data_IF_489835524404
#
_entry.id   IF_489835524404
#
_cell.length_a   1.000
_cell.length_b   1.000
_cell.length_c   1.000
_cell.angle_alpha   90.00
_cell.angle_beta   90.00
_cell.angle_gamma   90.00
#
_symmetry.space_group_name_H-M   'P 1'
#
loop_
_entity.id
_entity.type
_entity.pdbx_description
1 polymer ?
#
# COMPACT_ATOMS: atom_id res chain seq x y z
N UNK A 1 37.11 -25.21 -12.73
CA UNK A 1 37.52 -24.12 -13.74
C UNK A 1 36.16 -23.58 -14.71
N UNK A 2 35.38 -22.57 -14.76
CA UNK A 2 34.37 -22.22 -15.65
C UNK A 2 33.83 -21.00 -14.99
N UNK A 3 34.87 -19.78 -15.87
CA UNK A 3 34.38 -18.31 -15.95
C UNK A 3 33.26 -18.87 -16.64
N UNK A 4 32.55 -17.93 -16.61
CA UNK A 4 31.29 -16.80 -17.23
C UNK A 4 30.42 -15.80 -16.87
N UNK A 5 30.06 -15.04 -17.17
CA UNK A 5 30.72 -13.45 -17.03
C UNK A 5 29.21 -12.94 -16.31
N UNK A 6 29.55 -11.53 -15.34
CA UNK A 6 28.73 -10.71 -15.21
C UNK A 6 27.56 -9.57 -16.05
N UNK A 7 26.25 -10.36 -16.18
CA UNK A 7 25.18 -9.06 -17.09
C UNK A 7 25.01 -7.76 -16.77
N UNK A 8 26.26 -6.71 -18.07
CA UNK A 8 26.15 -5.61 -17.42
C UNK A 8 24.09 -4.82 -18.14
N UNK A 9 24.11 -4.35 -16.93
CA UNK A 9 22.68 -3.48 -17.02
C UNK A 9 22.99 -2.14 -17.75
N UNK A 10 22.24 -2.14 -18.98
CA UNK A 10 22.19 -0.93 -20.01
C UNK A 10 21.11 -0.61 -20.13
N UNK A 11 20.55 0.72 -19.27
CA UNK A 11 19.89 1.64 -19.76
C UNK A 11 20.19 2.60 -20.36
N UNK A 12 20.26 2.75 -21.27
CA UNK A 12 20.13 3.53 -22.70
C UNK A 12 19.29 5.17 -22.36
N UNK A 13 18.90 6.20 -21.90
CA UNK A 13 18.17 6.87 -22.24
C UNK A 13 17.68 7.60 -23.38
N UNK A 14 16.52 7.76 -24.17
CA UNK A 14 16.26 8.43 -24.99
C UNK A 14 15.50 9.67 -25.04
N UNK A 15 15.73 10.91 -24.53
CA UNK A 15 15.05 11.94 -24.98
C UNK A 15 14.14 12.45 -26.05
N UNK A 16 12.79 13.00 -25.41
CA UNK A 16 12.06 14.09 -25.97
C UNK A 16 11.58 14.01 -27.50
N UNK A 17 10.10 14.21 -27.70
CA UNK A 17 9.06 15.70 -28.22
C UNK A 17 7.79 15.24 -27.97
N UNK A 18 6.71 16.32 -27.55
CA UNK A 18 6.66 17.61 -27.72
C UNK A 18 5.65 17.56 -27.88
N UNK A 19 4.25 17.78 -27.55
CA UNK A 19 3.24 18.49 -27.93
C UNK A 19 2.67 18.73 -27.33
N UNK A 20 2.05 20.43 -26.89
CA UNK A 20 1.17 21.50 -26.63
C UNK A 20 -0.33 20.95 -27.34
N UNK A 21 -1.23 21.18 -26.61
CA UNK A 21 -2.43 21.85 -26.97
C UNK A 21 -3.40 22.30 -26.28
N UNK A 22 -3.82 23.70 -26.60
CA UNK A 22 -4.95 24.61 -25.51
C UNK A 22 -6.47 23.52 -25.34
N UNK A 23 -7.17 23.53 -24.36
CA UNK A 23 -8.19 23.57 -24.81
C UNK A 23 -9.52 23.40 -23.32
N UNK A 24 -9.98 24.74 -22.76
CA UNK A 24 -11.41 25.39 -21.62
C UNK A 24 -12.19 24.20 -21.37
N UNK A 25 -12.08 25.04 -20.48
CA UNK A 25 -13.37 24.68 -19.03
C UNK A 25 -14.75 25.68 -19.93
N UNK A 26 -15.96 25.23 -19.17
CA UNK A 26 -17.12 25.73 -19.10
C UNK A 26 -17.65 24.56 -17.97
N UNK A 27 -18.02 25.37 -17.17
CA UNK A 27 -19.82 25.60 -16.34
C UNK A 27 -19.29 26.32 -14.74
N UNK A 28 -20.49 27.92 -15.15
CA UNK A 28 -20.99 27.97 -14.05
C UNK A 28 -22.37 27.68 -14.30
N UNK A 29 -22.86 27.61 -13.25
CA UNK A 29 -24.36 28.69 -12.93
C UNK A 29 -25.52 27.54 -11.45
N UNK A 30 -25.10 28.71 -10.36
CA UNK A 30 -26.34 28.49 -9.33
C UNK A 30 -27.74 29.08 -9.52
N UNK A 31 -28.40 28.61 -9.22
CA UNK A 31 -29.19 29.22 -8.59
C UNK A 31 -29.85 28.56 -7.56
N UNK A 32 -30.37 29.15 -6.51
CA UNK A 32 -31.09 28.60 -5.37
C UNK A 32 -32.80 29.17 -5.25
N UNK A 33 -33.77 28.35 -4.93
CA UNK A 33 -34.60 28.65 -4.31
C UNK A 33 -35.44 27.75 -2.79
N UNK A 34 -35.81 28.60 -2.06
CA UNK A 34 -36.13 28.28 -0.79
C UNK A 34 -37.39 28.84 -0.44
N UNK A 35 -38.81 27.74 -0.33
CA UNK A 35 -39.81 28.62 -0.21
C UNK A 35 -40.63 27.34 1.12
N UNK A 36 -40.84 27.98 2.43
CA UNK A 36 -41.50 27.70 3.32
C UNK A 36 -42.72 27.50 3.11
N UNK A 37 -43.72 26.89 3.52
CA UNK A 37 -45.48 27.05 3.51
C UNK A 37 -46.01 26.14 4.48
N UNK A 38 -46.46 27.10 5.63
CA UNK A 38 -47.70 26.55 6.75
C UNK A 38 -48.86 25.92 6.23
N UNK A 39 -49.29 24.97 6.77
CA UNK A 39 -50.19 25.19 7.79
C UNK A 39 -50.64 24.13 8.11
N UNK A 40 -51.52 24.06 9.78
CA UNK A 40 -52.30 23.25 10.22
C UNK A 40 -53.92 22.70 10.12
N UNK A 41 -54.38 22.18 10.43
CA UNK A 41 -54.70 21.29 11.43
C UNK A 41 -55.63 20.59 10.96
N UNK A 42 -55.96 18.95 11.48
CA UNK A 42 -57.04 18.27 12.51
C UNK A 42 -56.88 16.93 12.95
N UNK A 43 -56.97 16.99 14.24
CA UNK A 43 -57.10 15.92 15.43
C UNK A 43 -58.34 14.90 14.34
N UNK A 44 -57.85 14.00 14.79
CA UNK A 44 -58.72 12.64 15.51
C UNK A 44 -58.17 11.58 15.99
N UNK A 45 -58.91 11.89 17.64
CA UNK A 45 -58.27 10.83 18.81
C UNK A 45 -58.58 9.37 19.19
N UNK A 46 -58.03 8.91 18.93
CA UNK A 46 -57.81 7.21 19.71
C UNK A 46 -56.29 6.73 20.26
N UNK A 47 -57.40 6.75 21.68
CA UNK A 47 -56.47 6.64 22.93
C UNK A 47 -56.76 5.15 23.04
N UNK A 48 -55.67 4.03 23.33
CA UNK A 48 -55.83 3.12 24.16
C UNK A 48 -54.78 2.23 24.46
N UNK A 49 -54.00 2.15 25.25
CA UNK A 49 -53.23 1.05 26.19
C UNK A 49 -52.12 1.42 25.61
N UNK A 50 -51.11 2.23 26.70
CA UNK A 50 -49.45 1.19 26.94
C UNK A 50 -48.93 -0.08 26.85
N UNK A 51 -48.37 -0.55 26.72
CA UNK A 51 -47.29 -1.42 26.78
C UNK A 51 -46.39 -1.92 25.61
N UNK A 52 -44.91 -1.47 26.07
CA UNK A 52 -43.97 -1.91 25.22
C UNK A 52 -43.32 -3.39 25.57
N UNK A 53 -43.43 -4.09 24.87
CA UNK A 53 -42.43 -5.85 25.12
C UNK A 53 -41.31 -5.44 25.74
N UNK A 54 -40.96 -6.14 26.37
CA UNK A 54 -40.05 -6.71 27.28
C UNK A 54 -38.73 -7.52 26.14
N UNK A 55 -38.20 -6.65 24.97
CA UNK A 55 -37.14 -6.82 24.33
C UNK A 55 -36.15 -7.96 25.13
N UNK A 56 -35.58 -8.93 25.39
CA UNK A 56 -34.61 -9.92 26.14
C UNK A 56 -33.43 -8.99 24.92
N UNK A 57 -32.19 -8.98 26.26
CA UNK A 57 -31.01 -8.83 25.97
C UNK A 57 -30.72 -10.09 25.54
N UNK A 58 -30.34 -10.38 24.61
CA UNK A 58 -29.37 -11.57 24.46
C UNK A 58 -29.15 -11.69 22.98
N UNK A 59 -28.35 -10.57 22.48
CA UNK A 59 -27.05 -11.59 21.18
C UNK A 59 -26.10 -10.36 20.93
N UNK A 60 -24.59 -10.99 21.54
CA UNK A 60 -23.44 -11.33 21.56
C UNK A 60 -22.92 -10.08 20.39
N UNK A 61 -22.31 -8.91 21.40
CA UNK A 61 -21.02 -8.43 20.68
C UNK A 61 -20.50 -9.05 19.48
N UNK A 62 -20.86 -8.87 18.30
CA UNK A 62 -20.13 -9.35 16.65
C UNK A 62 -18.76 -7.59 17.00
N UNK A 63 -17.88 -7.99 17.88
CA UNK A 63 -16.42 -7.32 17.41
C UNK A 63 -15.61 -8.18 16.92
N UNK A 64 -15.35 -8.33 15.30
CA UNK A 64 -14.14 -8.83 15.03
C UNK A 64 -13.40 -8.60 16.08
N UNK A 65 -12.75 -9.74 16.42
CA UNK A 65 -11.64 -9.92 17.48
C UNK A 65 -10.45 -9.15 16.75
N UNK A 66 -10.23 -8.08 17.09
CA UNK A 66 -8.63 -7.45 16.81
C UNK A 66 -7.02 -8.41 16.70
N UNK A 67 -7.43 -9.12 16.10
CA UNK A 67 -6.44 -10.34 15.97
C UNK A 67 -4.63 -9.61 15.84
N UNK A 68 -4.25 -9.65 16.83
CA UNK A 68 -3.01 -9.15 17.48
C UNK A 68 -1.93 -9.35 16.05
N UNK A 69 -0.79 -8.98 15.82
CA UNK A 69 0.37 -9.14 15.21
C UNK A 69 0.86 -10.55 15.54
N UNK A 70 1.00 -11.03 14.44
CA UNK A 70 1.08 -12.84 14.51
C UNK A 70 2.48 -12.94 13.20
N UNK A 71 3.94 -13.64 14.43
CA UNK A 71 4.56 -13.92 13.84
C UNK A 71 4.73 -15.46 12.98
N UNK A 72 4.87 -15.23 11.94
CA UNK A 72 4.65 -16.10 10.63
C UNK A 72 6.34 -16.82 10.38
N UNK A 73 6.13 -18.49 10.14
CA UNK A 73 7.85 -18.36 9.67
C UNK A 73 7.64 -19.44 8.52
N UNK A 74 8.66 -20.43 8.38
CA UNK A 74 8.75 -21.36 7.40
C UNK A 74 8.21 -21.00 6.08
N UNK A 75 7.83 -22.13 5.09
CA UNK A 75 7.11 -21.97 4.04
C UNK A 75 6.16 -20.79 3.55
N UNK A 76 5.65 -20.52 2.61
CA UNK A 76 4.83 -19.88 2.15
C UNK A 76 3.56 -19.87 2.46
N UNK A 77 3.43 -21.52 2.62
CA UNK A 77 1.82 -22.38 3.22
C UNK A 77 1.75 -21.82 4.90
N UNK A 78 2.56 -21.23 5.54
CA UNK A 78 2.55 -20.72 6.89
C UNK A 78 1.83 -19.50 7.28
N UNK A 79 1.97 -18.64 5.91
CA UNK A 79 1.75 -17.21 5.76
C UNK A 79 -0.30 -17.10 5.51
N UNK A 80 -0.68 -16.00 5.74
CA UNK A 80 -2.11 -15.93 5.37
C UNK A 80 -1.99 -15.92 3.75
N UNK A 81 -3.55 -16.74 3.12
CA UNK A 81 -3.78 -16.65 2.01
C UNK A 81 -4.18 -15.49 1.96
N UNK A 82 -4.52 -14.61 0.38
CA UNK A 82 -4.94 -13.67 -0.06
C UNK A 82 -6.65 -13.30 0.60
N UNK A 83 -6.98 -14.18 0.69
CA UNK A 83 -8.59 -14.06 1.21
C UNK A 83 -8.52 -13.48 2.60
N UNK A 84 -7.40 -13.85 3.45
CA UNK A 84 -7.34 -13.33 4.90
C UNK A 84 -6.93 -11.77 4.89
N UNK A 85 -6.46 -11.10 3.21
CA UNK A 85 -5.79 -9.59 3.12
C UNK A 85 -6.93 -8.87 3.09
N UNK A 86 -7.02 -7.47 3.90
CA UNK A 86 -7.47 -6.60 3.78
C UNK A 86 -7.86 -5.85 2.45
N UNK A 87 -8.68 -5.18 2.05
CA UNK A 87 -8.67 -4.43 1.00
C UNK A 87 -7.59 -3.15 0.88
N UNK A 88 -7.07 -3.13 0.14
CA UNK A 88 -6.25 -1.46 -0.26
C UNK A 88 -6.93 -0.49 0.90
N UNK A 89 -7.72 -0.14 0.30
CA UNK A 89 -8.47 1.13 1.38
C UNK A 89 -8.28 0.95 3.17
N UNK A 90 -8.76 -0.49 3.44
CA UNK A 90 -8.66 -0.70 4.90
C UNK A 90 -7.43 -0.69 5.65
N UNK A 91 -6.30 -1.23 4.64
CA UNK A 91 -4.66 -1.28 5.12
C UNK A 91 -3.96 0.05 5.02
N UNK A 92 -4.27 1.01 3.74
CA UNK A 92 -3.87 2.62 3.80
C UNK A 92 -5.05 3.10 4.81
N UNK A 93 -6.00 3.53 4.73
CA UNK A 93 -6.86 4.12 6.15
C UNK A 93 -5.87 3.51 7.30
N UNK A 94 -5.87 2.42 7.75
CA UNK A 94 -4.92 2.04 8.84
C UNK A 94 -3.86 2.54 9.20
N UNK A 95 -2.54 2.67 8.26
CA UNK A 95 -1.67 3.04 8.09
C UNK A 95 -1.21 4.66 7.78
N UNK A 96 -2.25 5.65 7.99
CA UNK A 96 -2.46 7.11 7.38
C UNK A 96 -1.75 7.61 8.87
N UNK A 97 -1.83 7.46 10.01
CA UNK A 97 -1.16 8.21 11.16
C UNK A 97 0.08 7.60 11.27
N UNK A 98 0.72 6.19 10.85
CA UNK A 98 2.29 6.75 10.42
C UNK A 98 2.79 7.10 10.00
N UNK A 99 2.11 7.48 8.12
CA UNK A 99 2.28 8.42 7.42
C UNK A 99 2.92 10.13 7.89
N UNK A 100 1.49 10.21 8.46
CA UNK A 100 1.54 11.79 9.23
C UNK A 100 2.44 11.99 10.28
N UNK A 101 2.98 10.90 10.45
CA UNK A 101 4.21 10.71 11.98
C UNK A 101 5.68 11.49 11.48
N UNK A 102 5.70 10.58 10.12
CA UNK A 102 6.73 11.15 9.17
C UNK A 102 6.90 12.49 9.19
N UNK A 103 6.26 13.02 8.94
CA UNK A 103 5.94 14.29 8.62
C UNK A 103 5.64 14.76 7.11
N UNK A 104 4.85 13.55 6.70
CA UNK A 104 4.22 13.74 5.14
C UNK A 104 3.05 15.01 5.44
N UNK A 105 2.38 15.61 4.72
CA UNK A 105 1.24 16.14 4.36
C UNK A 105 0.21 15.42 4.14
N UNK A 106 -1.18 15.90 4.02
CA UNK A 106 -2.23 15.56 3.75
C UNK A 106 -1.78 14.95 1.68
N UNK A 107 -1.46 15.93 1.26
CA UNK A 107 -0.88 16.01 0.02
C UNK A 107 -0.17 14.73 -0.42
N UNK A 108 0.82 14.44 0.62
CA UNK A 108 2.04 13.21 0.34
C UNK A 108 1.32 12.39 0.27
N UNK A 109 0.29 12.16 1.16
CA UNK A 109 -0.21 11.03 1.96
C UNK A 109 -1.06 10.73 0.37
N UNK A 110 -2.50 11.61 0.62
CA UNK A 110 -2.85 11.47 -0.88
C UNK A 110 -2.04 11.00 -2.06
N UNK A 111 -0.85 11.63 -2.49
CA UNK A 111 -0.08 11.13 -4.50
C UNK A 111 0.52 9.64 -4.09
N UNK A 112 0.32 9.38 -2.39
CA UNK A 112 1.27 7.95 -2.21
C UNK A 112 -0.30 7.10 -2.75
N UNK A 113 -1.49 7.17 -2.38
CA UNK A 113 -2.70 6.71 -2.98
C UNK A 113 -2.39 6.35 -4.39
N UNK A 114 -2.44 7.59 -5.47
CA UNK A 114 -2.76 8.09 -6.36
C UNK A 114 -1.42 6.87 -6.95
N UNK A 115 -0.31 7.25 -6.82
CA UNK A 115 0.68 6.17 -7.43
C UNK A 115 1.08 4.92 -7.25
N UNK A 116 0.22 4.19 -5.81
CA UNK A 116 -0.02 3.13 -5.87
C UNK A 116 -0.88 2.40 -6.50
N UNK A 117 -1.88 3.05 -6.76
CA UNK A 117 -3.25 2.46 -8.05
C UNK A 117 -2.60 2.82 -9.24
N UNK A 118 -1.64 4.03 -9.46
CA UNK A 118 -1.13 3.77 -11.26
C UNK A 118 0.05 3.09 -10.88
N UNK A 119 0.92 2.62 -10.26
CA UNK A 119 1.84 1.34 -10.52
C UNK A 119 1.32 0.03 -10.31
N UNK A 120 0.24 -0.05 -9.55
CA UNK A 120 -0.58 -1.18 -10.31
C UNK A 120 -0.73 -1.85 -11.37
N UNK A 121 -0.90 -1.12 -12.47
CA UNK A 121 -0.94 -1.02 -13.69
C UNK A 121 0.08 -2.03 -14.05
N UNK A 122 1.39 -1.91 -14.02
CA UNK A 122 2.77 -3.08 -13.96
C UNK A 122 2.15 -4.26 -14.02
N UNK A 123 1.12 -4.74 -13.54
CA UNK A 123 0.72 -5.93 -12.61
C UNK A 123 1.17 -6.86 -11.63
N UNK A 124 1.21 -5.58 -10.70
CA UNK A 124 1.73 -6.14 -9.27
C UNK A 124 0.67 -5.52 -8.38
N UNK A 125 -0.08 -6.12 -7.86
CA UNK A 125 -1.86 -6.20 -6.77
C UNK A 125 -1.07 -4.64 -5.83
N UNK A 126 -2.09 -3.50 -6.03
CA UNK A 126 -1.88 -2.29 -5.13
C UNK A 126 -1.81 -2.68 -3.38
N UNK A 127 -2.10 -3.67 -2.82
CA UNK A 127 -1.78 -3.95 -1.70
C UNK A 127 -0.76 -4.17 -1.40
N UNK A 128 0.09 -5.52 -2.29
CA UNK A 128 1.61 -5.51 -1.71
C UNK A 128 2.18 -4.07 -1.74
N UNK A 129 1.96 -3.49 -3.12
CA UNK A 129 2.87 -2.27 -3.14
C UNK A 129 2.98 -1.50 -1.94
N UNK A 130 1.75 -1.29 -1.72
CA UNK A 130 1.49 -0.31 -0.51
C UNK A 130 2.16 -1.06 0.89
N UNK A 131 1.70 -2.25 1.17
CA UNK A 131 2.75 -3.02 2.17
C UNK A 131 4.01 -2.86 2.27
N UNK A 132 5.06 -2.97 0.89
CA UNK A 132 6.43 -2.82 0.72
C UNK A 132 6.60 -1.24 1.23
N UNK A 133 5.77 -0.33 0.72
CA UNK A 133 5.66 1.24 0.82
C UNK A 133 5.94 1.48 2.94
N UNK A 134 4.92 0.48 3.18
CA UNK A 134 4.90 0.65 4.81
C UNK A 134 6.32 0.37 5.25
N UNK A 135 6.61 -0.96 5.00
CA UNK A 135 7.65 -1.86 5.58
C UNK A 135 8.85 -1.08 5.50
N UNK A 136 9.45 -0.43 3.71
CA UNK A 136 10.66 0.05 3.70
C UNK A 136 10.80 1.94 4.33
N UNK A 137 9.82 2.61 4.20
CA UNK A 137 9.90 3.69 4.63
C UNK A 137 8.65 4.20 6.16
N UNK A 138 8.18 3.56 6.17
CA UNK A 138 7.01 3.78 7.00
C UNK A 138 5.82 4.53 6.24
N UNK A 139 5.87 4.97 4.64
CA UNK A 139 5.37 5.44 3.93
C UNK A 139 5.95 6.70 3.86
N UNK A 140 7.15 7.42 4.90
CA UNK A 140 7.52 8.79 4.37
C UNK A 140 8.60 9.37 3.14
N UNK A 141 7.89 9.98 2.56
CA UNK A 141 8.35 10.16 1.40
C UNK A 141 9.35 11.28 1.24
N UNK A 142 10.18 11.52 2.07
CA UNK A 142 11.20 12.00 2.70
C UNK A 142 12.33 11.02 3.79
N UNK A 143 12.04 9.70 3.26
CA UNK A 143 13.49 8.83 4.09
C UNK A 143 14.39 8.70 3.44
N UNK A 144 15.36 8.80 4.29
CA UNK A 144 17.09 8.57 3.75
C UNK A 144 16.85 8.08 2.72
N UNK A 145 18.16 8.05 2.05
CA UNK A 145 18.73 7.07 1.05
C UNK A 145 19.75 5.96 2.16
N UNK A 146 19.68 5.01 1.60
CA UNK A 146 20.47 4.11 2.17
C UNK A 146 21.37 3.20 1.35
N UNK A 147 22.39 2.78 1.85
CA UNK A 147 23.10 1.80 0.95
C UNK A 147 23.06 0.40 1.71
N UNK A 148 23.10 -0.39 0.06
CA UNK A 148 23.14 -1.96 0.39
C UNK A 148 24.40 -2.11 0.76
N UNK A 149 25.01 -3.61 0.70
CA UNK A 149 26.07 -4.10 1.22
C UNK A 149 27.24 -4.22 0.12
N UNK A 150 26.52 -4.11 -0.79
CA UNK A 150 27.64 -3.74 -2.03
C UNK A 150 27.87 -2.21 -2.52
N UNK A 151 27.58 -1.30 -1.56
CA UNK A 151 27.69 0.16 -2.18
C UNK A 151 26.75 0.64 -3.01
N UNK A 152 25.56 0.21 -3.13
CA UNK A 152 24.17 0.66 -4.32
C UNK A 152 23.39 1.64 -3.63
N UNK A 153 22.93 2.98 -3.65
CA UNK A 153 22.12 3.64 -2.89
C UNK A 153 20.33 2.82 -3.28
N UNK A 154 20.15 2.64 -2.10
CA UNK A 154 19.17 2.63 -2.31
C UNK A 154 17.53 3.62 -1.40
N UNK A 155 16.58 4.01 -2.05
CA UNK A 155 16.05 5.38 -2.06
C UNK A 155 14.68 5.10 -2.55
N UNK A 156 14.06 5.75 -2.06
CA UNK A 156 12.55 6.32 -2.08
C UNK A 156 11.42 5.17 -0.69
N UNK A 157 10.38 5.66 -1.52
CA UNK A 157 9.18 5.50 -0.64
C UNK A 157 9.26 3.61 -0.19
N UNK A 158 10.09 2.81 -1.33
CA UNK A 158 10.31 1.29 -1.10
C UNK A 158 11.74 0.77 -1.24
N UNK A 159 12.74 1.98 -0.79
CA UNK A 159 14.08 1.65 -0.78
C UNK A 159 14.92 0.95 -1.28
N UNK A 160 14.30 1.06 -3.36
CA UNK A 160 14.83 0.65 -4.23
C UNK A 160 16.25 0.74 -4.95
N UNK A 161 17.15 0.20 -5.09
CA UNK A 161 17.95 0.65 -6.03
C UNK A 161 18.02 1.47 -7.30
N UNK A 162 18.87 1.92 -7.47
CA UNK A 162 18.07 3.27 -8.49
C UNK A 162 16.86 4.09 -8.81
N UNK A 163 16.43 3.86 -7.60
CA UNK A 163 15.17 4.69 -7.18
C UNK A 163 15.33 6.14 -6.82
N UNK A 164 14.52 7.23 -7.64
CA UNK A 164 14.83 8.37 -6.81
C UNK A 164 14.68 8.63 -5.57
N UNK A 165 15.04 9.73 -4.52
CA UNK A 165 15.07 9.63 -3.55
C UNK A 165 14.65 11.19 -3.09
N UNK A 166 14.45 11.95 -1.86
CA UNK A 166 14.14 13.28 -1.42
C UNK A 166 14.13 13.44 -0.13
N UNK A 167 16.05 12.93 0.53
CA UNK A 167 15.52 12.91 2.06
C UNK A 167 14.85 14.65 2.68
N UNK A 168 14.32 14.04 3.70
CA UNK A 168 14.26 15.33 4.20
C UNK A 168 13.27 16.38 4.22
N UNK A 169 12.79 15.79 2.51
CA UNK A 169 11.69 16.79 1.97
C UNK A 169 10.24 15.72 2.14
N UNK A 170 9.44 17.23 2.05
CA UNK A 170 7.69 16.86 1.98
C UNK A 170 6.79 17.94 1.21
N UNK A 171 5.70 17.15 0.84
CA UNK A 171 5.00 18.38 0.08
C UNK A 171 5.34 17.91 -1.54
N UNK A 172 6.01 16.92 -1.67
CA UNK A 172 6.36 16.40 -2.78
C UNK A 172 5.27 16.83 -4.43
N UNK A 173 5.41 16.57 -5.37
CA UNK A 173 4.73 16.69 -6.29
C UNK A 173 3.99 14.88 -6.58
N UNK A 174 3.49 15.13 -7.14
CA UNK A 174 2.40 13.65 -8.00
C UNK A 174 3.50 12.71 -8.49
N UNK A 175 4.39 13.48 -9.17
CA UNK A 175 5.40 12.69 -10.25
C UNK A 175 6.37 12.35 -9.50
N UNK A 176 7.05 12.88 -8.31
CA UNK A 176 8.29 12.78 -7.85
C UNK A 176 7.93 11.54 -6.74
N UNK A 177 6.74 11.26 -6.26
CA UNK A 177 6.04 10.19 -5.71
C UNK A 177 5.70 9.07 -6.61
N UNK A 178 5.58 9.21 -8.01
CA UNK A 178 5.06 8.29 -8.64
C UNK A 178 6.14 7.51 -9.16
N UNK A 179 7.52 8.74 -8.91
CA UNK A 179 8.66 8.25 -9.45
C UNK A 179 9.33 7.09 -8.34
N UNK A 180 8.94 7.28 -7.67
CA UNK A 180 9.75 6.37 -6.43
C UNK A 180 8.71 5.02 -6.31
N UNK A 181 7.41 5.29 -6.77
CA UNK A 181 6.69 4.18 -6.16
C UNK A 181 6.59 3.25 -7.25
N UNK A 182 7.03 3.86 -8.34
CA UNK A 182 7.37 3.15 -10.13
C UNK A 182 8.63 2.25 -10.23
N UNK A 183 9.60 2.86 -9.61
CA UNK A 183 11.11 2.19 -9.16
C UNK A 183 10.91 0.79 -8.46
N UNK A 184 10.37 1.03 -7.37
CA UNK A 184 10.11 -0.39 -6.34
C UNK A 184 9.45 -1.22 -7.10
N UNK A 185 8.18 -0.49 -7.89
CA UNK A 185 6.96 -1.50 -8.27
C UNK A 185 8.08 -2.04 -9.44
N UNK A 186 8.39 -1.61 -10.25
CA UNK A 186 9.45 -2.30 -11.40
C UNK A 186 10.27 -3.20 -10.96
N UNK A 187 10.81 -3.15 -9.86
CA UNK A 187 12.32 -4.07 -9.23
C UNK A 187 10.93 -5.65 -8.74
N UNK A 188 10.17 -4.91 -7.70
CA UNK A 188 9.18 -6.48 -7.39
C UNK A 188 8.76 -6.97 -8.16
N UNK A 189 7.92 -6.66 -9.21
CA UNK A 189 7.49 -7.13 -10.86
C UNK A 189 8.86 -7.95 -11.00
N UNK A 190 10.41 -7.89 -11.36
CA UNK A 190 11.32 -8.09 -11.66
C UNK A 190 11.30 -9.86 -10.57
N UNK A 191 11.10 -9.41 -9.11
CA UNK A 191 11.41 -10.56 -8.25
C UNK A 191 9.86 -11.62 -8.22
N UNK A 192 8.65 -11.27 -8.86
CA UNK A 192 7.39 -11.98 -9.09
C UNK A 192 7.63 -13.18 -10.44
N UNK A 193 8.75 -12.27 -11.01
CA UNK A 193 9.07 -13.19 -12.77
C UNK A 193 10.04 -13.95 -11.93
N UNK A 194 10.77 -14.11 -11.31
CA UNK A 194 12.13 -15.26 -10.76
C UNK A 194 10.67 -16.39 -10.30
N UNK A 195 9.29 -16.17 -9.72
CA UNK A 195 9.20 -16.82 -9.44
C UNK A 195 7.58 -17.48 -10.09
N UNK A 196 7.38 -17.28 -11.35
CA UNK A 196 6.61 -17.29 -12.38
C UNK A 196 5.45 -16.73 -12.23
N UNK A 197 5.81 -15.35 -11.85
CA UNK A 197 4.94 -14.11 -12.15
C UNK A 197 3.73 -14.18 -11.95
N UNK A 198 3.03 -15.39 -11.07
CA UNK A 198 1.81 -15.49 -10.71
C UNK A 198 1.00 -14.67 -9.49
N UNK A 199 -0.23 -13.91 -9.45
CA UNK A 199 -0.84 -13.03 -8.45
C UNK A 199 -1.59 -14.03 -8.04
N UNK A 200 -0.77 -14.70 -6.75
CA UNK A 200 -1.15 -15.71 -5.71
C UNK A 200 -0.05 -15.43 -4.17
N UNK A 201 -0.76 -15.81 -3.40
CA UNK A 201 0.06 -15.94 -1.89
C UNK A 201 1.43 -16.31 -1.72
N UNK A 202 1.70 -17.45 -2.87
CA UNK A 202 2.27 -18.36 -2.63
C UNK A 202 3.86 -17.89 -3.44
N UNK A 203 3.90 -17.26 -4.36
CA UNK A 203 4.56 -16.65 -5.58
C UNK A 203 5.04 -15.18 -4.87
N UNK A 204 3.84 -14.50 -4.70
CA UNK A 204 3.85 -13.41 -3.77
C UNK A 204 4.79 -13.02 -2.11
N UNK A 205 4.69 -14.06 -1.65
CA UNK A 205 5.74 -14.38 -0.23
C UNK A 205 7.29 -14.77 -0.60
N UNK A 206 7.62 -15.54 -1.91
CA UNK A 206 8.95 -16.25 -2.28
C UNK A 206 9.88 -14.54 -2.95
N UNK A 207 8.61 -14.08 -3.91
CA UNK A 207 8.96 -12.32 -4.07
C UNK A 207 9.30 -11.25 -2.95
N UNK A 208 8.75 -11.26 -2.07
CA UNK A 208 8.75 -10.23 -0.73
C UNK A 208 10.09 -11.01 -0.36
N UNK A 209 10.39 -12.04 -0.08
CA UNK A 209 11.85 -12.49 0.50
C UNK A 209 12.94 -11.63 -1.03
N UNK A 210 12.73 -12.04 -1.91
CA UNK A 210 13.94 -11.86 -2.87
C UNK A 210 13.93 -9.98 -3.05
N UNK A 211 13.14 -9.91 -2.85
CA UNK A 211 12.70 -8.19 -2.48
C UNK A 211 13.95 -7.83 -1.61
N UNK A 212 13.86 -8.45 -0.27
CA UNK A 212 14.96 -8.23 0.97
C UNK A 212 16.30 -8.45 0.72
N UNK A 213 15.98 -9.69 0.35
CA UNK A 213 17.53 -10.79 0.51
C UNK A 213 18.40 -10.72 -0.68
N UNK A 214 17.25 -10.82 -1.87
CA UNK A 214 18.07 -11.26 -2.85
C UNK A 214 18.31 -12.35 -3.33
N UNK A 215 17.90 -13.06 -2.37
CA UNK A 215 18.24 -14.48 -2.27
C UNK A 215 17.04 -15.30 -1.23
N UNK A 216 16.43 -16.57 -1.57
CA UNK A 216 15.05 -17.22 -0.98
C UNK A 216 15.93 -18.81 -0.77
N UNK A 217 15.21 -18.58 0.48
CA UNK A 217 15.10 -20.04 0.55
C UNK A 217 13.72 -20.75 0.98
N UNK A 218 13.41 -21.23 -0.20
CA UNK A 218 11.65 -21.46 -0.60
C UNK A 218 11.24 -22.44 0.53
N UNK A 219 12.31 -23.02 1.48
CA UNK A 219 11.55 -23.56 2.32
C UNK A 219 11.19 -23.08 3.87
N UNK A 220 11.95 -21.81 3.67
CA UNK A 220 11.90 -21.28 4.83
C UNK A 220 12.08 -19.88 4.86
N UNK A 221 10.84 -19.15 4.27
CA UNK A 221 11.02 -17.68 3.98
C UNK A 221 11.28 -16.84 5.29
N UNK A 222 11.77 -17.10 6.44
CA UNK A 222 11.80 -16.39 7.42
C UNK A 222 13.48 -16.80 7.64
N UNK A 223 14.18 -17.30 6.41
CA UNK A 223 15.65 -17.46 6.78
C UNK A 223 16.13 -16.01 6.08
N UNK A 224 16.42 -15.06 6.78
CA UNK A 224 16.97 -13.81 5.79
C UNK A 224 18.04 -13.43 5.37
N UNK A 225 19.03 -14.48 5.22
CA UNK A 225 20.43 -15.04 4.44
C UNK A 225 20.70 -13.74 4.32
N UNK A 226 21.30 -12.98 5.39
CA UNK A 226 21.68 -11.31 5.87
C UNK A 226 20.86 -10.39 6.07
N UNK A 227 19.97 -10.99 5.53
CA UNK A 227 18.78 -9.50 5.41
C UNK A 227 17.70 -9.84 6.83
N UNK A 228 16.69 -8.72 7.27
CA UNK A 228 15.57 -8.81 7.78
C UNK A 228 14.55 -10.19 7.92
N UNK A 229 15.11 -10.86 8.88
CA UNK A 229 14.43 -12.73 9.03
C UNK A 229 13.22 -12.50 8.85
N UNK A 230 12.55 -11.03 9.62
CA UNK A 230 11.11 -10.96 9.94
C UNK A 230 10.25 -10.49 8.42
N UNK A 231 10.60 -9.86 7.25
CA UNK A 231 10.62 -9.16 6.86
C UNK A 231 9.22 -9.56 6.46
N UNK A 232 8.91 -10.87 5.54
CA UNK A 232 7.71 -11.33 4.68
C UNK A 232 6.45 -12.03 5.76
N UNK A 233 6.54 -11.63 7.10
CA UNK A 233 5.91 -11.72 8.25
C UNK A 233 5.57 -10.49 8.62
N UNK A 234 5.99 -9.40 8.62
CA UNK A 234 6.00 -8.05 9.03
C UNK A 234 5.10 -7.98 7.88
N UNK A 235 5.51 -8.03 6.65
CA UNK A 235 4.47 -8.02 5.50
C UNK A 235 3.13 -8.36 5.20
N UNK A 236 3.00 -9.12 5.64
CA UNK A 236 1.79 -10.34 5.76
C UNK A 236 1.29 -9.69 7.38
N UNK A 237 1.41 -9.16 8.19
CA UNK A 237 0.70 -8.55 8.87
C UNK A 237 0.25 -7.07 8.81
N UNK A 238 0.80 -6.75 7.77
CA UNK A 238 0.21 -5.00 7.14
C UNK A 238 -0.66 -5.65 6.28
N UNK A 239 -0.53 -6.84 5.19
CA UNK A 239 -1.47 -7.29 4.31
C UNK A 239 -2.87 -7.86 4.91
N UNK A 240 -2.69 -7.88 6.63
CA UNK A 240 -3.57 -8.71 7.08
C UNK A 240 -4.60 -7.48 7.98
N UNK A 241 -4.20 -6.46 8.01
CA UNK A 241 -4.52 -5.18 8.45
C UNK A 241 -3.86 -4.93 10.01
N UNK A 242 -2.78 -5.49 10.47
CA UNK A 242 -2.26 -5.55 11.59
C UNK A 242 -1.01 -4.52 11.62
N UNK A 243 -0.92 -3.79 12.69
CA UNK A 243 1.03 -2.72 12.49
C UNK A 243 1.35 -3.77 13.44
N UNK A 244 2.98 -3.39 13.31
CA UNK A 244 3.58 -4.20 14.08
C UNK A 244 3.67 -3.44 15.83
#
# INVERSE_FOLDING_TARGET
MSFTPPFISLCQGGRQEGYKSNGISPFDQHPSSSTRSTHLTKHHNHQITNQPPLFSDQDSSCHPLKMGFTYYSGPSSNFPPMSQWKSFEEIFNLNKPQMFATGDTGEDVGRIWNAVLECAKLGVEERVIFAIIMQESTGNVGVQTTYNGDGHATAGLMQCDGSPGYPGQHGLSQDQITGMVRAGTQHFKQNLQQFGDADNADTIYKALRAYNSGSVNPSNLSDGLGATASYVSDVANRLCGRLP
#
